data_IF_159160051442
#
_entry.id   IF_159160051442
#
_cell.length_a   1.000
_cell.length_b   1.000
_cell.length_c   1.000
_cell.angle_alpha   90.00
_cell.angle_beta   90.00
_cell.angle_gamma   90.00
#
_symmetry.space_group_name_H-M   'P 1'
#
loop_
_entity.id
_entity.type
_entity.pdbx_description
1 polymer ?
#
# COMPACT_ATOMS: atom_id res chain seq x y z
N UNK A 1 10.06 -24.44 9.94
CA UNK A 1 10.89 -23.66 10.55
C UNK A 1 10.70 -22.27 9.37
N UNK A 2 11.35 -22.57 8.30
CA UNK A 2 11.77 -22.05 7.61
C UNK A 2 10.86 -20.30 7.18
N UNK A 3 9.73 -20.73 6.75
CA UNK A 3 8.50 -20.13 6.72
C UNK A 3 7.93 -18.75 8.00
N UNK A 4 8.08 -19.74 9.06
CA UNK A 4 7.72 -18.70 10.62
C UNK A 4 8.99 -17.90 10.46
N UNK A 5 10.40 -17.77 10.53
CA UNK A 5 11.25 -16.73 10.51
C UNK A 5 10.76 -15.73 9.54
N UNK A 6 10.71 -16.12 8.40
CA UNK A 6 10.45 -15.37 7.05
C UNK A 6 9.26 -14.58 7.13
N UNK A 7 8.04 -15.02 7.83
CA UNK A 7 7.13 -14.12 8.37
C UNK A 7 7.46 -12.76 9.15
N UNK A 8 8.20 -13.30 10.28
CA UNK A 8 8.56 -12.30 11.49
C UNK A 8 9.50 -11.32 10.75
N UNK A 9 10.12 -11.72 10.18
CA UNK A 9 11.34 -10.84 9.65
C UNK A 9 10.25 -9.47 8.90
N UNK A 10 9.48 -10.11 8.01
CA UNK A 10 8.70 -9.32 7.19
C UNK A 10 7.78 -7.87 8.04
N UNK A 11 7.21 -8.66 8.88
CA UNK A 11 5.96 -8.01 9.75
C UNK A 11 6.64 -6.96 10.70
N UNK A 12 7.64 -7.47 11.31
CA UNK A 12 8.71 -6.21 11.74
C UNK A 12 9.21 -4.99 10.99
N UNK A 13 9.23 -4.89 10.01
CA UNK A 13 9.33 -3.29 9.10
C UNK A 13 7.74 -3.02 9.19
N UNK A 14 6.57 -3.34 9.21
CA UNK A 14 5.55 -3.00 9.52
C UNK A 14 5.19 -2.73 11.16
N UNK A 15 5.78 -3.15 11.63
CA UNK A 15 5.83 -2.31 13.22
C UNK A 15 6.10 -0.39 12.87
N UNK A 16 7.50 -0.13 11.73
CA UNK A 16 7.57 1.29 11.87
C UNK A 16 6.70 2.04 11.28
N UNK A 17 6.54 2.92 11.78
CA UNK A 17 5.37 3.95 11.49
C UNK A 17 5.59 4.84 10.37
N UNK A 18 7.13 5.27 10.08
CA UNK A 18 7.35 5.86 9.10
C UNK A 18 7.48 4.76 7.68
N UNK A 19 7.68 3.66 7.73
CA UNK A 19 7.46 2.93 6.66
C UNK A 19 5.94 2.20 6.09
N UNK A 20 5.35 2.72 7.30
CA UNK A 20 3.64 2.54 6.72
C UNK A 20 3.28 3.89 6.39
N UNK A 21 3.69 4.79 6.90
CA UNK A 21 3.25 6.31 6.19
C UNK A 21 4.07 6.41 4.73
N UNK A 22 5.32 5.98 4.73
CA UNK A 22 5.72 5.91 3.24
C UNK A 22 4.76 4.98 2.19
N UNK A 23 4.17 3.67 3.13
CA UNK A 23 3.28 2.82 1.59
C UNK A 23 1.96 3.72 1.34
N UNK A 24 1.68 4.50 2.62
CA UNK A 24 0.52 5.47 2.67
C UNK A 24 0.31 6.15 1.30
N UNK A 25 1.64 7.15 1.41
CA UNK A 25 2.10 8.10 0.62
C UNK A 25 2.09 7.52 -1.11
N UNK A 26 2.79 6.52 -1.31
CA UNK A 26 3.22 5.91 -2.39
C UNK A 26 1.53 5.38 -2.88
N UNK A 27 0.61 5.32 -2.06
CA UNK A 27 -1.19 4.77 -2.56
C UNK A 27 -1.77 6.17 -2.92
N UNK A 28 -1.13 7.20 -2.48
CA UNK A 28 -1.87 8.27 -2.49
C UNK A 28 -1.12 9.10 -3.67
N UNK A 29 -0.05 9.01 -3.88
CA UNK A 29 0.40 9.37 -5.08
C UNK A 29 0.13 8.67 -6.52
N UNK A 30 -0.20 7.05 -6.37
CA UNK A 30 -0.55 6.19 -7.40
C UNK A 30 -1.95 6.87 -7.94
N UNK A 31 -3.41 7.35 -6.89
CA UNK A 31 -4.39 8.06 -6.78
C UNK A 31 -4.19 9.42 -7.59
N UNK A 32 -3.51 10.25 -7.18
CA UNK A 32 -3.80 11.63 -7.78
C UNK A 32 -2.64 12.18 -8.75
N UNK A 33 -1.33 11.50 -8.75
CA UNK A 33 -0.64 11.28 -9.94
C UNK A 33 -1.39 10.83 -11.24
N UNK A 34 -0.98 9.14 -10.93
CA UNK A 34 -0.79 8.30 -12.57
C UNK A 34 -2.52 8.03 -12.26
N UNK A 35 -3.49 8.09 -11.37
CA UNK A 35 -4.60 8.05 -11.38
C UNK A 35 -5.48 8.73 -11.96
N UNK A 36 -5.21 10.32 -11.80
CA UNK A 36 -5.73 11.43 -12.43
C UNK A 36 -4.90 11.96 -13.76
N UNK A 37 -3.50 11.55 -14.13
CA UNK A 37 -3.12 11.21 -15.15
C UNK A 37 -3.51 10.71 -16.26
N UNK A 38 -4.04 9.61 -16.13
CA UNK A 38 -4.41 8.41 -16.93
C UNK A 38 -6.12 9.28 -16.69
N UNK A 39 -7.15 9.24 -16.05
CA UNK A 39 -7.98 10.02 -16.16
C UNK A 39 -8.40 11.10 -17.55
N UNK A 40 -7.07 11.82 -17.26
CA UNK A 40 -7.00 13.05 -17.92
C UNK A 40 -6.39 12.65 -19.50
N UNK A 41 -6.06 11.84 -19.92
CA UNK A 41 -5.74 11.16 -21.19
C UNK A 41 -6.48 10.25 -21.53
N UNK A 42 -7.80 10.23 -20.89
CA UNK A 42 -9.15 9.65 -21.83
C UNK A 42 -8.71 8.13 -21.22
N UNK A 43 -7.67 7.28 -20.82
CA UNK A 43 -7.65 5.97 -19.98
C UNK A 43 -8.63 5.96 -19.16
N UNK A 44 -9.58 5.66 -19.02
CA UNK A 44 -10.45 5.56 -17.83
C UNK A 44 -10.35 4.34 -17.27
N UNK A 45 -9.82 3.26 -18.13
CA UNK A 45 -9.69 1.14 -17.35
C UNK A 45 -8.96 1.40 -16.71
N UNK A 46 -7.68 2.04 -16.86
CA UNK A 46 -5.83 1.94 -16.18
C UNK A 46 -6.61 2.77 -15.05
N UNK A 47 -6.86 4.24 -15.35
CA UNK A 47 -7.02 5.22 -14.22
C UNK A 47 -7.91 4.69 -13.23
N UNK A 48 -9.08 3.69 -13.59
CA UNK A 48 -9.98 2.66 -12.33
C UNK A 48 -8.76 1.83 -11.87
N UNK A 49 -7.58 1.66 -12.19
CA UNK A 49 -7.30 0.23 -12.08
C UNK A 49 -6.35 1.02 -10.93
N UNK A 50 -5.09 2.15 -11.50
CA UNK A 50 -4.30 2.76 -10.70
C UNK A 50 -5.06 3.63 -9.10
N UNK A 51 -6.42 3.95 -9.48
CA UNK A 51 -6.84 4.15 -7.94
C UNK A 51 -7.04 2.82 -7.00
N UNK A 52 -7.82 2.22 -7.71
CA UNK A 52 -7.82 0.12 -6.82
C UNK A 52 -6.77 0.01 -6.07
N UNK A 53 -5.63 0.25 -6.79
CA UNK A 53 -4.40 0.28 -6.81
C UNK A 53 -4.01 0.72 -5.33
N UNK A 54 -4.19 2.18 -5.99
CA UNK A 54 -3.76 3.14 -4.74
C UNK A 54 -4.52 2.80 -3.37
N UNK A 55 -5.58 2.86 -3.54
CA UNK A 55 -6.59 2.49 -2.31
C UNK A 55 -6.14 0.95 -1.34
N UNK A 56 -5.95 -0.14 -2.48
CA UNK A 56 -5.24 -1.37 -1.78
C UNK A 56 -4.27 -0.61 -0.84
N UNK A 57 -3.13 -0.21 -1.33
CA UNK A 57 -1.75 -0.02 -0.32
C UNK A 57 -2.40 1.34 0.49
N UNK A 58 -3.04 1.73 0.57
CA UNK A 58 -3.76 3.03 2.08
C UNK A 58 -4.44 2.14 3.01
N UNK A 59 -4.97 0.99 2.73
CA UNK A 59 -5.70 0.61 3.40
C UNK A 59 -5.15 -0.90 3.84
N UNK A 60 -4.55 -1.35 3.28
CA UNK A 60 -3.45 -2.48 3.53
C UNK A 60 -2.69 -2.71 4.70
N UNK A 61 -1.76 -1.74 4.19
CA UNK A 61 -0.48 -0.64 5.24
C UNK A 61 -0.86 -0.62 6.71
N UNK A 62 -2.03 0.09 6.74
CA UNK A 62 -2.62 0.03 8.20
C UNK A 62 -3.00 -0.77 8.79
N UNK A 63 -3.88 -1.70 7.88
CA UNK A 63 -4.01 -3.39 8.89
C UNK A 63 -3.03 -4.11 9.48
N UNK A 64 -1.90 -3.76 8.03
CA UNK A 64 -0.61 -4.76 8.37
C UNK A 64 0.36 -4.20 9.42
N UNK A 65 0.01 -3.21 9.66
CA UNK A 65 0.47 -2.46 11.18
C UNK A 65 0.40 -3.20 12.17
N UNK A 66 -1.33 -2.72 12.21
CA UNK A 66 -1.95 -3.49 12.99
C UNK A 66 -2.26 -4.98 13.62
N UNK A 67 -1.93 -5.82 12.82
CA UNK A 67 -1.42 -7.42 12.68
C UNK A 67 -0.22 -7.51 13.17
N UNK A 68 0.99 -6.42 12.80
CA UNK A 68 2.43 -6.74 13.23
C UNK A 68 2.50 -6.27 14.33
N UNK A 69 1.47 -5.68 15.16
CA UNK A 69 1.42 -5.18 16.74
C UNK A 69 1.18 -6.52 17.54
N UNK A 70 0.31 -7.22 17.00
CA UNK A 70 -0.57 -8.21 17.52
C UNK A 70 -0.14 -9.50 17.82
N UNK A 71 0.95 -10.18 16.63
CA UNK A 71 1.34 -11.13 16.54
C UNK A 71 3.34 -10.83 16.66
#
# INVERSE_FOLDING_TARGET
MVGKSILTYTLRQFEDVFFILFIVFIGLFTILIDGKGLDNQGDKKDARLAKIIGISYIISAPILHIIAKVF
#
